data_IF_585203006957
#
_entry.id   IF_585203006957
#
_cell.length_a   1.000
_cell.length_b   1.000
_cell.length_c   1.000
_cell.angle_alpha   90.00
_cell.angle_beta   90.00
_cell.angle_gamma   90.00
#
_symmetry.space_group_name_H-M   'P 1'
#
loop_
_entity.id
_entity.type
_entity.pdbx_description
1 polymer ?
#
# COMPACT_ATOMS: atom_id res chain seq x y z
N UNK A 1 11.35 -1.85 9.74
CA UNK A 1 9.88 -1.95 8.53
C UNK A 1 9.51 -0.77 8.19
N UNK A 2 8.59 -1.26 7.57
CA UNK A 2 7.60 -0.29 6.53
C UNK A 2 6.13 -0.20 6.96
N UNK A 3 5.68 0.92 7.44
CA UNK A 3 4.05 1.41 7.73
C UNK A 3 3.15 0.96 6.50
N UNK A 4 2.24 0.35 6.59
CA UNK A 4 1.07 -0.16 5.92
C UNK A 4 0.28 1.35 5.68
N UNK A 5 0.08 2.16 4.28
CA UNK A 5 -0.53 3.31 4.60
C UNK A 5 -2.16 3.07 4.71
N UNK A 6 -2.90 1.52 4.79
CA UNK A 6 -4.62 1.55 5.01
C UNK A 6 -4.57 1.46 6.66
N UNK A 7 -3.47 0.39 6.82
CA UNK A 7 -3.97 -0.24 8.29
C UNK A 7 -2.96 0.86 9.57
N UNK A 8 -2.25 1.28 8.91
CA UNK A 8 -0.81 1.80 9.93
C UNK A 8 0.03 0.26 10.70
N UNK A 9 -0.18 -1.04 10.03
CA UNK A 9 1.20 -2.02 10.68
C UNK A 9 2.20 -1.91 9.98
N UNK A 10 3.17 -2.08 10.93
CA UNK A 10 4.46 -2.26 10.25
C UNK A 10 4.82 -3.29 10.21
N UNK A 11 5.38 -3.66 8.61
CA UNK A 11 5.85 -4.92 8.38
C UNK A 11 7.48 -4.56 7.83
N UNK A 12 7.83 -5.87 7.78
CA UNK A 12 9.44 -6.46 7.15
C UNK A 12 9.11 -6.50 6.42
N UNK A 13 10.08 -5.22 5.40
CA UNK A 13 10.23 -4.70 3.95
C UNK A 13 10.33 -6.15 2.95
N UNK A 14 10.86 -6.98 3.51
CA UNK A 14 11.12 -8.61 3.06
C UNK A 14 10.11 -9.06 2.94
N UNK A 15 8.95 -9.24 3.43
CA UNK A 15 7.55 -9.62 3.16
C UNK A 15 6.60 -8.86 2.78
N UNK A 16 6.77 -7.79 2.93
CA UNK A 16 5.64 -7.14 2.66
C UNK A 16 5.33 -6.84 1.33
N UNK A 17 3.94 -7.10 0.78
CA UNK A 17 3.16 -7.00 -0.07
C UNK A 17 3.49 -5.80 -0.80
N UNK A 18 4.72 -5.14 -2.13
CA UNK A 18 4.67 -3.78 -2.92
C UNK A 18 3.90 -3.63 -4.31
N UNK A 19 3.56 -2.50 -4.23
CA UNK A 19 2.63 -2.08 -5.03
C UNK A 19 2.82 -0.85 -6.35
N UNK A 20 3.19 -0.46 -7.26
CA UNK A 20 3.13 0.56 -7.37
C UNK A 20 2.14 1.75 -7.93
N UNK A 21 1.63 2.54 -7.20
CA UNK A 21 0.58 3.66 -7.44
C UNK A 21 1.16 5.36 -8.09
N UNK A 22 0.37 5.52 -8.86
CA UNK A 22 1.03 7.00 -9.28
C UNK A 22 2.45 7.22 -9.55
N UNK A 23 3.26 5.81 -10.25
CA UNK A 23 4.84 5.89 -10.16
C UNK A 23 5.77 5.99 -8.67
N UNK A 24 4.76 6.15 -7.82
CA UNK A 24 5.44 5.38 -6.44
C UNK A 24 5.19 4.04 -5.99
N UNK A 25 6.01 3.25 -5.25
CA UNK A 25 5.74 2.15 -4.81
C UNK A 25 5.91 2.39 -3.23
N UNK A 26 4.59 1.43 -3.00
CA UNK A 26 3.66 1.74 -1.82
C UNK A 26 4.09 0.24 -1.09
N UNK A 27 4.44 -0.04 0.40
CA UNK A 27 4.39 -1.37 1.05
C UNK A 27 3.15 -1.57 1.83
N UNK A 28 2.87 -2.86 1.48
CA UNK A 28 1.70 -3.17 2.34
C UNK A 28 1.42 -4.36 3.45
N UNK A 29 1.46 -5.06 4.23
CA UNK A 29 1.10 -5.80 4.96
C UNK A 29 0.34 -6.90 4.52
N UNK A 30 -0.90 -6.62 3.48
CA UNK A 30 -1.17 -7.98 2.51
C UNK A 30 -1.72 -7.44 1.26
N UNK A 31 -2.64 -8.12 0.46
CA UNK A 31 -2.65 -7.92 -1.16
C UNK A 31 -3.81 -7.32 -1.06
N UNK A 32 -5.09 -7.43 0.36
CA UNK A 32 -6.15 -6.97 0.77
C UNK A 32 -6.13 -5.31 0.93
N UNK A 33 -5.14 -4.54 1.68
CA UNK A 33 -4.79 -3.39 1.68
C UNK A 33 -3.94 -2.98 0.71
N UNK A 34 -3.41 -3.54 -0.27
CA UNK A 34 -3.01 -2.89 -1.56
C UNK A 34 -3.93 -2.86 -2.24
N UNK A 35 -4.92 -3.24 -2.26
CA UNK A 35 -6.02 -3.32 -3.40
C UNK A 35 -7.31 -2.13 -3.05
N UNK A 36 -7.38 -1.89 -1.66
CA UNK A 36 -7.85 -1.09 -1.22
C UNK A 36 -7.51 -0.06 -1.18
N UNK A 37 -5.72 0.63 -1.21
CA UNK A 37 -5.00 1.54 -1.61
C UNK A 37 -5.53 1.81 -3.13
N UNK A 38 -4.84 0.96 -3.67
CA UNK A 38 -5.00 1.25 -5.10
C UNK A 38 -6.26 2.19 -4.98
N UNK A 39 -7.79 1.50 -4.74
CA UNK A 39 -9.05 1.94 -5.15
C UNK A 39 -9.04 3.29 -4.74
N UNK A 40 -8.77 3.55 -3.49
CA UNK A 40 -8.88 4.91 -2.75
C UNK A 40 -8.02 5.88 -3.33
N UNK A 41 -6.75 5.43 -4.30
CA UNK A 41 -5.99 6.15 -4.87
C UNK A 41 -6.39 6.98 -6.51
N UNK A 42 -7.14 5.92 -7.07
CA UNK A 42 -7.96 5.74 -8.15
C UNK A 42 -9.18 7.09 -8.42
N UNK A 43 -9.79 7.39 -6.77
CA UNK A 43 -10.90 7.92 -6.86
C UNK A 43 -10.38 9.19 -6.15
N UNK A 44 -8.76 9.75 -5.97
CA UNK A 44 -8.28 11.16 -5.33
C UNK A 44 -7.94 11.95 -6.45
N UNK A 45 -8.10 11.52 -7.79
CA UNK A 45 -7.26 12.17 -9.13
C UNK A 45 -8.67 13.13 -9.30
N UNK A 46 -8.85 14.22 -8.63
CA UNK A 46 -10.11 15.65 -9.46
C UNK A 46 -9.21 16.52 -8.80
#
# INVERSE_FOLDING_TARGET
MVEDPVCHMYVPRGSAVTASVGGQTYYFCSRDCAQIFQQQQAGQQS
#
